data_IF_009007416140
#
_entry.id   IF_009007416140
#
_cell.length_a   1.000
_cell.length_b   1.000
_cell.length_c   1.000
_cell.angle_alpha   90.00
_cell.angle_beta   90.00
_cell.angle_gamma   90.00
#
_symmetry.space_group_name_H-M   'P 1'
#
loop_
_entity.id
_entity.type
_entity.pdbx_description
1 polymer ?
#
# COMPACT_ATOMS: atom_id res chain seq x y z
N UNK A 1 -51.87 -48.70 67.93
CA UNK A 1 -50.44 -47.94 67.29
C UNK A 1 -49.09 -49.17 66.76
N UNK A 2 -49.14 -50.08 66.42
CA UNK A 2 -49.12 -50.36 64.46
C UNK A 2 -48.48 -50.25 64.10
N UNK A 3 -47.32 -51.38 63.97
CA UNK A 3 -46.50 -52.08 63.42
C UNK A 3 -46.24 -51.72 61.91
N UNK A 4 -47.75 -51.64 61.28
CA UNK A 4 -47.76 -51.21 59.83
C UNK A 4 -47.17 -49.78 59.21
N UNK A 5 -47.83 -48.58 60.44
CA UNK A 5 -47.86 -47.17 60.10
C UNK A 5 -46.18 -46.87 60.53
N UNK A 6 -45.33 -47.93 60.88
CA UNK A 6 -43.62 -47.98 61.11
C UNK A 6 -43.03 -48.18 59.87
N UNK A 7 -43.70 -49.29 60.01
CA UNK A 7 -42.72 -49.92 57.96
C UNK A 7 -43.55 -48.81 56.99
N UNK A 8 -44.52 -48.35 56.71
CA UNK A 8 -45.31 -47.73 55.96
C UNK A 8 -44.32 -46.40 55.70
N UNK A 9 -44.21 -45.95 56.82
CA UNK A 9 -43.23 -44.54 57.09
C UNK A 9 -41.45 -45.27 56.63
N UNK A 10 -40.81 -45.96 56.73
CA UNK A 10 -39.58 -46.49 56.28
C UNK A 10 -39.82 -47.07 55.24
N UNK A 11 -40.68 -47.27 54.42
CA UNK A 11 -40.61 -47.41 53.06
C UNK A 11 -40.87 -46.15 52.13
N UNK A 12 -41.12 -44.99 52.79
CA UNK A 12 -41.41 -43.77 52.05
C UNK A 12 -40.03 -42.45 52.21
N UNK A 13 -39.44 -43.13 53.38
CA UNK A 13 -37.70 -42.94 53.78
C UNK A 13 -37.04 -43.38 52.50
N UNK A 14 -36.61 -44.65 52.85
CA UNK A 14 -36.56 -45.12 51.90
C UNK A 14 -36.40 -44.95 49.94
N UNK A 15 -37.55 -44.53 49.61
CA UNK A 15 -37.93 -44.18 48.38
C UNK A 15 -37.23 -42.98 48.05
N UNK A 16 -37.88 -41.79 49.34
CA UNK A 16 -36.80 -40.56 49.17
C UNK A 16 -35.29 -40.80 48.94
N UNK A 17 -34.88 -41.48 49.83
CA UNK A 17 -33.44 -41.59 49.93
C UNK A 17 -33.01 -42.05 48.13
N UNK A 18 -33.95 -43.08 47.79
CA UNK A 18 -32.98 -43.76 46.90
C UNK A 18 -33.13 -42.23 45.32
N UNK A 19 -35.07 -41.95 45.32
CA UNK A 19 -34.65 -40.61 44.50
C UNK A 19 -33.93 -39.20 44.63
N UNK A 20 -33.21 -39.17 45.72
CA UNK A 20 -32.13 -38.46 46.01
C UNK A 20 -30.58 -38.54 45.39
N UNK A 21 -30.65 -39.97 46.00
CA UNK A 21 -29.69 -41.11 45.41
C UNK A 21 -29.14 -40.87 43.52
N UNK A 22 -30.32 -41.19 42.86
CA UNK A 22 -30.74 -40.57 41.60
C UNK A 22 -30.43 -39.73 41.24
N UNK A 23 -30.71 -38.43 41.88
CA UNK A 23 -30.45 -37.40 41.87
C UNK A 23 -29.28 -36.57 41.92
N UNK A 24 -28.67 -37.02 42.78
CA UNK A 24 -26.99 -36.88 43.40
C UNK A 24 -26.27 -37.13 41.69
N UNK A 25 -25.92 -38.50 42.01
CA UNK A 25 -25.54 -39.26 40.88
C UNK A 25 -25.98 -38.25 39.39
N UNK A 26 -26.80 -38.14 39.03
CA UNK A 26 -26.84 -36.92 37.57
C UNK A 26 -26.33 -35.66 38.09
N UNK A 27 -26.41 -35.24 39.00
CA UNK A 27 -25.81 -33.93 39.27
C UNK A 27 -24.59 -34.22 39.49
N UNK A 28 -23.57 -35.30 39.82
CA UNK A 28 -22.28 -35.95 39.79
C UNK A 28 -21.79 -35.54 38.17
N UNK A 29 -22.48 -36.50 37.39
CA UNK A 29 -22.39 -36.96 35.99
C UNK A 29 -22.16 -35.45 35.27
N UNK A 30 -23.47 -34.45 35.81
CA UNK A 30 -23.42 -33.40 34.26
C UNK A 30 -22.31 -32.26 35.20
N UNK A 31 -21.56 -32.34 36.31
CA UNK A 31 -20.46 -31.38 37.18
C UNK A 31 -19.26 -31.84 35.82
N UNK A 32 -19.35 -33.44 36.14
CA UNK A 32 -18.05 -33.76 35.51
C UNK A 32 -18.05 -33.63 33.90
N UNK A 33 -18.76 -33.76 33.43
CA UNK A 33 -19.27 -33.03 32.40
C UNK A 33 -18.83 -31.86 31.92
N UNK A 34 -19.71 -30.80 32.62
CA UNK A 34 -18.95 -29.59 32.82
C UNK A 34 -17.61 -28.87 32.72
N UNK A 35 -16.85 -29.90 33.86
CA UNK A 35 -15.88 -29.66 34.37
C UNK A 35 -14.79 -30.10 33.08
N UNK A 36 -14.89 -31.47 32.56
CA UNK A 36 -14.30 -31.52 30.99
C UNK A 36 -14.17 -31.15 29.93
N UNK A 37 -15.40 -30.36 29.80
CA UNK A 37 -15.54 -29.28 29.02
C UNK A 37 -14.58 -28.18 29.20
N UNK A 38 -14.93 -27.41 30.60
CA UNK A 38 -14.02 -26.31 30.85
C UNK A 38 -12.25 -26.32 30.93
N UNK A 39 -12.48 -27.66 31.14
CA UNK A 39 -10.88 -28.18 30.86
C UNK A 39 -10.18 -28.10 29.34
N UNK A 40 -11.28 -28.09 28.63
CA UNK A 40 -11.00 -28.63 27.06
C UNK A 40 -10.94 -26.75 26.44
N UNK A 41 -11.50 -26.15 27.31
CA UNK A 41 -11.97 -24.69 26.63
C UNK A 41 -10.55 -23.82 27.35
N UNK A 42 -10.07 -24.44 28.45
CA UNK A 42 -8.58 -24.13 29.21
C UNK A 42 -7.92 -24.29 28.31
N UNK A 43 -7.07 -25.40 27.78
CA UNK A 43 -6.22 -26.03 26.47
C UNK A 43 -6.39 -25.64 26.01
N UNK A 44 -7.19 -25.01 25.12
CA UNK A 44 -7.28 -24.15 24.02
C UNK A 44 -6.78 -23.00 23.83
N UNK A 45 -7.16 -21.95 24.82
CA UNK A 45 -7.32 -20.39 25.23
C UNK A 45 -5.48 -20.47 25.67
N UNK A 46 -5.06 -21.80 26.19
CA UNK A 46 -3.65 -21.56 26.05
C UNK A 46 -3.35 -21.98 25.35
N UNK A 47 -3.00 -22.75 23.98
CA UNK A 47 -3.08 -22.80 22.83
C UNK A 47 -2.50 -21.33 22.07
N UNK A 48 -4.01 -20.92 21.83
CA UNK A 48 -4.07 -19.75 21.73
C UNK A 48 -3.46 -18.57 21.38
N UNK A 49 -2.83 -18.22 23.16
CA UNK A 49 -2.31 -17.33 24.03
C UNK A 49 -0.78 -17.82 23.70
N UNK A 50 -0.23 -19.01 23.56
CA UNK A 50 0.79 -19.13 22.65
C UNK A 50 1.54 -19.04 21.84
N UNK A 51 0.50 -19.32 20.58
CA UNK A 51 0.09 -18.74 19.18
C UNK A 51 0.18 -16.90 19.13
N UNK A 52 -0.46 -16.04 20.22
CA UNK A 52 -0.29 -14.98 19.73
C UNK A 52 1.06 -14.26 20.56
N UNK A 53 1.47 -15.09 21.69
CA UNK A 53 2.81 -14.59 22.27
C UNK A 53 4.08 -14.66 21.20
N UNK A 54 3.88 -15.96 20.38
CA UNK A 54 4.90 -15.93 19.00
C UNK A 54 4.80 -14.86 18.06
N UNK A 55 3.74 -14.29 17.92
CA UNK A 55 3.48 -13.10 16.91
C UNK A 55 3.72 -11.97 17.57
N UNK A 56 3.75 -11.79 18.72
CA UNK A 56 4.40 -10.66 19.24
C UNK A 56 5.62 -10.71 19.42
N UNK A 57 6.34 -11.43 20.04
CA UNK A 57 7.91 -11.46 19.50
C UNK A 57 8.15 -11.35 17.94
N UNK A 58 7.72 -12.04 16.89
CA UNK A 58 8.02 -12.09 15.24
C UNK A 58 7.77 -10.78 14.96
N UNK A 59 6.78 -9.92 15.51
CA UNK A 59 6.40 -8.66 15.16
C UNK A 59 7.53 -7.37 15.45
N UNK A 60 7.39 -8.19 16.79
CA UNK A 60 8.70 -6.99 17.72
C UNK A 60 10.03 -7.33 16.68
N UNK A 61 10.71 -8.18 16.60
CA UNK A 61 11.63 -8.62 15.78
C UNK A 61 11.79 -7.75 14.29
N UNK A 62 10.59 -7.74 13.65
CA UNK A 62 10.73 -7.36 12.57
C UNK A 62 10.50 -5.77 12.65
N UNK A 63 9.69 -5.38 13.57
CA UNK A 63 10.17 -3.53 13.94
C UNK A 63 11.42 -3.71 14.56
N UNK A 64 12.01 -4.11 14.91
CA UNK A 64 13.80 -3.96 15.21
C UNK A 64 14.26 -3.48 13.93
N UNK A 65 13.85 -4.97 12.92
CA UNK A 65 14.65 -5.11 11.91
C UNK A 65 14.27 -3.56 10.82
N UNK A 66 12.88 -3.05 10.82
CA UNK A 66 12.42 -2.12 10.12
C UNK A 66 13.16 -0.66 10.62
N UNK A 67 13.48 -0.45 12.01
CA UNK A 67 13.98 0.46 12.24
C UNK A 67 15.05 0.86 12.32
N UNK A 68 16.10 -0.13 12.48
CA UNK A 68 17.45 -0.23 11.62
C UNK A 68 17.83 0.03 10.38
N UNK A 69 16.72 -0.02 9.53
CA UNK A 69 16.70 0.05 7.92
C UNK A 69 16.44 1.54 8.05
N UNK A 70 15.12 2.02 8.41
CA UNK A 70 14.95 3.27 8.77
C UNK A 70 16.57 4.34 8.67
N UNK A 71 16.91 3.72 9.93
CA UNK A 71 18.20 4.94 10.31
C UNK A 71 19.29 4.74 9.32
N UNK A 72 19.06 4.00 8.56
CA UNK A 72 20.22 3.39 7.16
C UNK A 72 20.13 3.95 6.32
N UNK A 73 18.59 4.26 6.08
CA UNK A 73 18.13 5.02 4.71
C UNK A 73 18.17 6.82 5.38
N UNK A 74 18.36 7.06 6.37
CA UNK A 74 18.35 8.36 7.22
C UNK A 74 19.52 8.80 6.78
N UNK A 75 20.47 7.88 7.21
CA UNK A 75 21.80 8.36 6.75
C UNK A 75 22.18 8.79 5.36
N UNK A 76 22.06 7.37 4.61
CA UNK A 76 21.90 7.27 2.91
C UNK A 76 21.60 8.92 2.66
N UNK A 77 20.42 9.36 3.06
CA UNK A 77 20.11 10.51 2.80
C UNK A 77 20.25 12.20 2.98
N UNK A 78 20.95 11.70 4.61
CA UNK A 78 21.86 12.85 4.87
C UNK A 78 23.08 13.36 4.04
N UNK A 79 23.88 12.03 4.06
CA UNK A 79 25.06 12.00 2.74
C UNK A 79 24.85 12.50 1.21
N UNK A 80 23.67 11.68 0.62
CA UNK A 80 23.14 12.40 -0.59
C UNK A 80 22.54 14.20 -0.57
N UNK A 81 22.28 14.76 0.75
CA UNK A 81 22.40 16.22 0.63
C UNK A 81 23.24 16.60 1.10
N UNK A 82 24.29 16.26 1.96
CA UNK A 82 25.62 16.69 1.88
C UNK A 82 26.27 16.16 0.48
N UNK A 83 26.91 15.76 -0.05
CA UNK A 83 27.26 15.69 -1.47
C UNK A 83 26.28 16.73 -2.48
N UNK A 84 25.08 16.71 -2.56
CA UNK A 84 24.58 17.88 -3.15
C UNK A 84 25.11 19.26 -3.16
N UNK A 85 25.22 19.36 -1.75
CA UNK A 85 25.39 20.93 -1.12
C UNK A 85 27.18 21.39 -1.94
N UNK A 86 28.13 20.13 -1.33
CA UNK A 86 29.53 19.94 -2.09
C UNK A 86 29.29 20.08 -3.58
N UNK A 87 28.42 19.97 -4.43
CA UNK A 87 28.24 19.72 -5.44
C UNK A 87 28.44 21.39 -6.32
N UNK A 88 26.86 21.37 -5.42
CA UNK A 88 26.86 23.20 -5.41
C UNK A 88 27.25 24.10 -5.40
N UNK A 89 28.64 24.07 -4.06
CA UNK A 89 29.58 24.66 -3.95
C UNK A 89 30.42 24.77 -5.07
N UNK A 90 30.83 23.78 -5.54
CA UNK A 90 31.75 23.38 -6.65
C UNK A 90 31.53 23.94 -7.87
N UNK A 91 29.65 24.24 -8.11
CA UNK A 91 29.56 24.49 -9.20
C UNK A 91 29.67 26.15 -9.17
N UNK A 92 29.39 27.24 -8.13
CA UNK A 92 29.63 28.07 -7.61
C UNK A 92 30.82 28.72 -7.76
N UNK A 93 31.51 27.80 -7.51
CA UNK A 93 33.50 28.14 -7.54
C UNK A 93 33.82 28.35 -9.23
N UNK A 94 33.29 26.64 -9.88
CA UNK A 94 33.80 26.92 -11.49
C UNK A 94 32.81 28.22 -11.52
N UNK A 95 31.92 28.89 -11.48
CA UNK A 95 31.17 29.99 -12.35
C UNK A 95 31.97 31.05 -12.16
N UNK A 96 32.06 31.35 -10.80
CA UNK A 96 33.22 32.17 -10.22
C UNK A 96 34.44 32.53 -11.22
N UNK A 97 35.37 31.39 -11.27
CA UNK A 97 36.36 31.12 -11.76
C UNK A 97 36.38 31.82 -13.21
N UNK A 98 35.28 31.07 -13.90
CA UNK A 98 34.93 31.28 -15.38
C UNK A 98 34.92 32.95 -15.91
N UNK A 99 33.65 33.43 -14.39
CA UNK A 99 33.66 35.11 -14.57
C UNK A 99 34.98 35.61 -14.87
N UNK A 100 36.05 35.46 -13.89
CA UNK A 100 37.11 35.74 -13.99
C UNK A 100 38.21 35.89 -15.12
N UNK A 101 38.04 34.54 -15.94
CA UNK A 101 38.91 34.16 -17.00
C UNK A 101 38.49 34.55 -18.36
N UNK A 102 36.61 34.84 -18.20
CA UNK A 102 36.46 35.92 -19.26
C UNK A 102 36.23 37.16 -19.10
N UNK A 103 36.55 37.84 -17.71
CA UNK A 103 37.10 38.92 -17.84
C UNK A 103 38.95 39.11 -17.99
N UNK A 104 39.57 38.27 -18.09
CA UNK A 104 40.97 38.66 -18.32
C UNK A 104 41.02 38.11 -20.09
N UNK A 105 39.86 38.35 -20.81
CA UNK A 105 39.76 37.62 -21.87
C UNK A 105 39.93 36.40 -22.58
N UNK A 106 40.03 35.36 -21.84
CA UNK A 106 39.83 33.93 -22.23
C UNK A 106 38.75 33.73 -22.58
N UNK A 107 38.54 33.64 -23.90
CA UNK A 107 37.08 33.52 -24.76
C UNK A 107 37.21 31.45 -24.85
N UNK A 108 36.19 30.59 -24.59
CA UNK A 108 36.26 29.47 -24.67
C UNK A 108 35.87 29.23 -25.71
N UNK A 109 37.17 27.96 -26.39
CA UNK A 109 36.65 27.95 -27.98
C UNK A 109 35.52 27.15 -27.72
N UNK A 110 34.81 27.11 -28.66
CA UNK A 110 33.87 26.06 -29.15
C UNK A 110 34.17 25.05 -29.50
N UNK A 111 34.08 24.24 -28.67
CA UNK A 111 34.59 22.74 -29.43
C UNK A 111 33.21 22.42 -30.65
N UNK A 112 33.85 22.87 -31.61
CA UNK A 112 32.69 22.36 -32.91
C UNK A 112 33.23 20.44 -32.74
N UNK A 113 32.37 19.53 -32.90
CA UNK A 113 32.60 18.13 -32.94
C UNK A 113 33.56 17.43 -33.03
N UNK A 114 33.54 17.16 -31.69
CA UNK A 114 34.63 15.74 -31.13
C UNK A 114 33.23 14.62 -31.13
N UNK A 115 32.55 13.98 -32.09
CA UNK A 115 32.27 12.92 -32.38
C UNK A 115 32.90 11.66 -31.50
N UNK A 116 32.29 11.69 -30.73
CA UNK A 116 33.06 9.92 -29.99
C UNK A 116 32.03 9.12 -30.75
N UNK A 117 32.85 8.85 -31.69
CA UNK A 117 32.43 7.42 -32.52
C UNK A 117 32.28 6.22 -31.40
N UNK A 118 31.19 5.85 -31.18
CA UNK A 118 31.13 4.52 -30.34
C UNK A 118 31.49 3.39 -31.42
N UNK A 119 32.30 2.24 -31.48
CA UNK A 119 32.31 1.65 -32.44
C UNK A 119 30.95 0.31 -32.31
N UNK A 120 29.84 0.69 -33.00
CA UNK A 120 28.95 -0.50 -33.14
C UNK A 120 27.36 -0.09 -33.45
N UNK A 121 27.44 0.62 -35.12
CA UNK A 121 26.44 -0.11 -35.70
C UNK A 121 26.18 0.13 -37.36
N UNK A 122 25.98 -0.52 -37.92
CA UNK A 122 25.68 -1.19 -39.57
C UNK A 122 24.82 0.56 -40.23
N UNK A 123 26.31 0.58 -41.18
CA UNK A 123 25.32 1.82 -42.05
C UNK A 123 24.26 1.22 -42.75
N UNK A 124 22.62 1.86 -42.33
CA UNK A 124 21.81 1.54 -43.44
C UNK A 124 21.94 2.90 -44.43
N UNK A 125 22.06 2.59 -45.51
CA UNK A 125 21.62 3.32 -46.52
C UNK A 125 20.33 3.54 -47.50
N UNK A 126 19.64 4.27 -46.73
CA UNK A 126 18.68 4.58 -47.23
C UNK A 126 18.62 5.86 -48.53
N UNK A 127 18.37 5.76 -49.55
CA UNK A 127 17.87 6.50 -50.99
C UNK A 127 17.04 7.48 -50.19
N UNK A 128 17.42 8.48 -50.95
CA UNK A 128 16.81 9.95 -50.71
C UNK A 128 15.36 9.69 -52.31
N UNK A 129 14.14 10.05 -51.73
CA UNK A 129 12.92 10.20 -52.61
C UNK A 129 13.30 11.29 -53.09
N UNK A 130 13.63 11.70 -54.68
CA UNK A 130 13.02 12.82 -55.68
C UNK A 130 11.80 12.33 -55.90
N UNK A 131 10.74 13.03 -55.15
CA UNK A 131 9.56 13.55 -55.74
C UNK A 131 9.07 15.21 -55.44
N UNK A 132 8.66 15.86 -56.75
CA UNK A 132 8.33 16.68 -56.59
C UNK A 132 6.58 17.02 -56.17
N UNK A 133 6.57 16.56 -55.05
CA UNK A 133 4.69 16.64 -54.98
C UNK A 133 4.67 18.01 -53.91
N UNK A 134 4.08 18.98 -54.73
CA UNK A 134 3.65 20.64 -53.48
C UNK A 134 3.40 19.80 -52.47
N UNK A 135 4.15 20.30 -51.48
CA UNK A 135 3.56 19.93 -49.97
C UNK A 135 1.84 20.54 -49.60
N UNK A 136 1.30 19.47 -49.52
CA UNK A 136 -0.62 19.81 -49.16
C UNK A 136 -0.70 21.15 -48.63
N UNK A 137 -1.10 21.89 -49.04
CA UNK A 137 -1.35 23.38 -48.41
C UNK A 137 -1.66 22.69 -47.08
N UNK A 138 -1.31 23.01 -45.98
CA UNK A 138 -1.44 22.95 -44.84
C UNK A 138 -1.52 24.04 -44.10
N UNK A 139 -2.71 24.13 -43.35
CA UNK A 139 -3.61 25.66 -43.11
C UNK A 139 -2.51 25.59 -42.14
N UNK A 140 -2.10 27.22 -42.15
CA UNK A 140 -0.83 27.59 -41.74
C UNK A 140 -1.89 28.24 -40.08
N UNK A 141 -3.67 28.14 -39.99
CA UNK A 141 -4.29 28.30 -38.39
C UNK A 141 -4.69 27.18 -37.98
N UNK A 142 -4.22 26.14 -38.70
CA UNK A 142 -4.56 24.42 -38.16
C UNK A 142 -3.73 24.51 -36.60
N UNK A 143 -4.30 24.29 -35.24
CA UNK A 143 -4.53 24.23 -34.36
C UNK A 143 -2.79 23.40 -34.26
N UNK A 144 -1.45 23.85 -33.95
CA UNK A 144 -0.58 23.46 -33.54
C UNK A 144 0.07 23.09 -32.49
N UNK A 145 0.95 22.00 -31.90
CA UNK A 145 1.12 21.24 -31.17
C UNK A 145 2.05 22.62 -30.41
N UNK A 146 1.55 23.76 -30.56
CA UNK A 146 1.92 25.16 -29.27
C UNK A 146 0.73 26.16 -29.45
N UNK A 147 -0.25 25.97 -29.75
CA UNK A 147 -1.41 26.55 -29.47
C UNK A 147 -2.08 25.72 -28.01
N UNK A 148 -1.77 26.70 -26.81
CA UNK A 148 -2.40 26.25 -25.53
C UNK A 148 -4.17 26.02 -26.02
N UNK A 149 -4.73 25.03 -24.99
CA UNK A 149 -5.83 24.80 -25.39
C UNK A 149 -6.92 26.11 -24.60
N UNK A 150 -7.58 26.54 -25.91
CA UNK A 150 -8.72 27.34 -25.10
C UNK A 150 -9.05 28.13 -23.43
N UNK A 151 -9.46 29.54 -23.13
CA UNK A 151 -9.12 28.90 -21.55
C UNK A 151 -10.20 28.39 -20.93
N UNK A 152 -11.16 28.24 -21.81
CA UNK A 152 -12.07 27.21 -21.00
C UNK A 152 -12.06 25.31 -21.03
N UNK A 153 -11.16 25.44 -22.20
CA UNK A 153 -10.72 23.76 -21.85
C UNK A 153 -9.75 23.72 -20.92
N UNK A 154 -8.62 24.74 -20.88
CA UNK A 154 -7.54 24.74 -20.08
C UNK A 154 -8.17 24.67 -18.29
N UNK A 155 -9.15 25.64 -18.04
CA UNK A 155 -9.82 25.49 -16.95
C UNK A 155 -10.18 24.10 -16.38
N UNK A 156 -11.01 23.19 -17.50
CA UNK A 156 -11.52 22.12 -17.74
C UNK A 156 -10.47 21.20 -16.85
N UNK A 157 -9.19 20.99 -17.64
CA UNK A 157 -7.77 20.50 -17.86
C UNK A 157 -7.63 20.77 -16.04
N UNK A 158 -7.10 21.72 -15.45
CA UNK A 158 -7.41 22.36 -14.40
C UNK A 158 -8.11 21.15 -12.91
N UNK A 159 -9.21 21.29 -13.61
CA UNK A 159 -10.08 20.74 -12.63
C UNK A 159 -9.59 19.54 -12.95
N UNK A 160 -9.51 18.87 -13.67
CA UNK A 160 -9.46 17.24 -13.48
C UNK A 160 -8.25 16.92 -12.97
N UNK A 161 -6.96 17.64 -13.25
CA UNK A 161 -5.95 17.68 -12.42
C UNK A 161 -5.75 17.96 -10.83
N UNK A 162 -6.82 18.58 -10.55
CA UNK A 162 -7.02 18.78 -9.30
C UNK A 162 -7.64 17.58 -8.82
N UNK A 163 -8.83 16.95 -9.29
CA UNK A 163 -9.37 15.89 -8.88
C UNK A 163 -8.34 14.76 -8.98
N UNK A 164 -7.42 14.26 -10.09
CA UNK A 164 -6.98 13.22 -10.18
C UNK A 164 -5.91 13.11 -9.03
N UNK A 165 -5.02 14.61 -9.01
CA UNK A 165 -4.67 15.06 -6.93
C UNK A 165 -5.23 14.40 -6.23
N UNK A 166 -6.59 14.76 -6.19
CA UNK A 166 -6.95 13.95 -4.89
C UNK A 166 -7.41 12.57 -5.04
N UNK A 167 -7.62 12.15 -5.65
CA UNK A 167 -7.25 10.42 -6.09
C UNK A 167 -6.13 9.83 -5.84
N UNK A 168 -5.05 10.58 -6.21
CA UNK A 168 -4.48 9.90 -6.28
C UNK A 168 -3.75 9.49 -4.69
N UNK A 169 -4.44 10.73 -3.62
CA UNK A 169 -3.94 10.73 -2.16
C UNK A 169 -4.80 9.91 -1.69
N UNK A 170 -6.00 9.49 -2.32
CA UNK A 170 -6.97 8.91 -1.85
C UNK A 170 -6.80 7.29 -1.59
N UNK A 171 -6.38 6.93 -3.26
CA UNK A 171 -5.65 5.92 -3.40
C UNK A 171 -4.64 5.39 -2.48
N UNK A 172 -3.51 6.53 -2.28
CA UNK A 172 -2.50 5.77 -1.72
C UNK A 172 -2.82 5.73 0.36
N UNK A 173 -3.57 6.19 0.45
CA UNK A 173 -4.40 6.34 1.70
C UNK A 173 -4.72 4.58 2.17
N UNK A 174 -5.67 4.55 1.03
CA UNK A 174 -6.48 3.30 0.97
C UNK A 174 -5.29 2.05 0.85
N UNK A 175 -4.77 1.88 -0.11
CA UNK A 175 -3.19 1.39 0.34
C UNK A 175 -2.72 1.00 1.53
N UNK A 176 -1.87 2.20 1.94
CA UNK A 176 -1.91 2.25 3.28
C UNK A 176 -2.72 1.72 4.48
N UNK A 177 -4.15 1.99 4.50
CA UNK A 177 -4.67 1.63 5.49
C UNK A 177 -4.99 -0.45 5.16
N UNK A 178 -4.88 -0.78 3.96
CA UNK A 178 -4.95 -2.31 3.49
C UNK A 178 -3.28 -2.84 4.06
N UNK A 179 -2.57 -1.93 3.97
CA UNK A 179 -1.02 -2.38 4.27
C UNK A 179 -0.87 -2.58 6.08
N UNK A 180 -2.17 -1.75 6.41
CA UNK A 180 -1.60 -2.31 7.94
C UNK A 180 -2.51 -2.87 8.19
N UNK A 181 -3.69 -3.82 7.76
CA UNK A 181 -4.86 -4.89 8.11
C UNK A 181 -3.79 -5.97 7.35
N UNK A 182 -3.13 -6.62 8.56
CA UNK A 182 -2.39 -7.68 7.74
C UNK A 182 -3.93 -8.76 7.83
N UNK A 183 -4.36 -9.07 6.67
CA UNK A 183 -5.48 -10.01 6.65
C UNK A 183 -5.11 -11.48 6.36
N UNK A 184 -4.70 -12.67 6.60
CA UNK A 184 -4.46 -13.60 6.94
C UNK A 184 -5.70 -14.49 6.62
N UNK A 185 -5.46 -15.40 6.11
CA UNK A 185 -6.57 -16.91 5.88
C UNK A 185 -6.92 -16.64 7.03
N UNK A 186 -6.74 -16.75 8.01
CA UNK A 186 -7.38 -16.88 9.94
C UNK A 186 -7.86 -15.77 10.42
N UNK A 187 -7.32 -14.26 9.64
CA UNK A 187 -7.95 -13.78 10.38
C UNK A 187 -9.16 -13.25 10.80
N UNK A 188 -9.85 -12.54 11.84
CA UNK A 188 -11.31 -12.30 12.05
C UNK A 188 -12.09 -11.92 10.66
N UNK A 189 -13.45 -12.44 10.73
CA UNK A 189 -14.38 -12.42 9.59
C UNK A 189 -14.50 -11.35 9.26
N UNK A 190 -14.76 -9.97 10.18
CA UNK A 190 -14.87 -8.74 10.46
C UNK A 190 -13.62 -7.94 9.42
N UNK A 191 -12.24 -8.47 9.30
CA UNK A 191 -10.93 -7.73 8.99
C UNK A 191 -11.03 -8.23 7.93
N UNK A 192 -11.07 -9.50 7.82
CA UNK A 192 -11.53 -9.81 5.99
C UNK A 192 -12.26 -9.33 5.23
N UNK A 193 -13.34 -9.25 5.85
CA UNK A 193 -14.43 -8.20 4.65
C UNK A 193 -14.25 -6.54 5.11
N UNK A 194 -13.56 -6.00 5.62
CA UNK A 194 -13.24 -4.48 5.90
C UNK A 194 -11.70 -4.23 4.76
N UNK A 195 -10.88 -5.31 4.85
CA UNK A 195 -10.43 -5.47 3.44
C UNK A 195 -10.55 -5.60 1.92
N UNK A 196 -11.45 -6.12 2.12
CA UNK A 196 -12.25 -6.90 0.81
C UNK A 196 -13.04 -5.54 0.38
N UNK A 197 -13.85 -4.69 1.04
CA UNK A 197 -14.64 -3.38 0.74
C UNK A 197 -13.83 -2.60 0.29
N UNK A 198 -12.10 -2.24 1.25
CA UNK A 198 -11.00 -1.26 0.66
C UNK A 198 -10.75 -1.68 -0.26
N UNK A 199 -10.44 -3.03 -0.92
CA UNK A 199 -9.91 -3.50 -2.26
C UNK A 199 -10.72 -2.76 -3.57
N UNK A 200 -12.15 -3.02 -2.99
CA UNK A 200 -13.57 -2.79 -3.70
C UNK A 200 -13.24 -1.11 -4.25
N UNK A 201 -13.10 -0.45 -2.94
CA UNK A 201 -12.74 1.15 -3.32
C UNK A 201 -11.91 1.54 -3.36
N UNK A 202 -10.47 0.47 -3.73
CA UNK A 202 -9.78 0.65 -4.35
C UNK A 202 -9.41 0.60 -5.92
N UNK A 203 -10.16 -0.33 -5.94
CA UNK A 203 -10.50 -0.55 -7.79
C UNK A 203 -11.32 0.89 -8.32
N UNK A 204 -12.55 0.81 -7.53
CA UNK A 204 -13.19 2.25 -8.17
C UNK A 204 -12.75 3.18 -8.47
N UNK A 205 -11.61 3.57 -7.38
CA UNK A 205 -10.69 4.77 -7.32
C UNK A 205 -9.70 4.64 -8.82
N UNK A 206 -9.02 3.79 -8.92
CA UNK A 206 -8.59 3.36 -10.19
C UNK A 206 -9.01 3.35 -11.68
N UNK A 207 -10.22 2.40 -11.50
CA UNK A 207 -11.04 3.06 -12.41
C UNK A 207 -11.30 4.45 -12.99
N UNK A 208 -11.98 5.44 -11.68
CA UNK A 208 -11.79 6.97 -11.69
C UNK A 208 -10.84 7.68 -12.46
N UNK A 209 -9.39 7.50 -12.10
CA UNK A 209 -8.11 7.79 -12.36
C UNK A 209 -8.13 7.33 -13.43
N UNK A 210 -8.53 6.16 -14.34
CA UNK A 210 -7.99 5.97 -15.64
C UNK A 210 -9.11 7.32 -16.46
N UNK A 211 -10.49 7.09 -15.89
CA UNK A 211 -11.46 8.14 -16.78
C UNK A 211 -10.79 9.01 -16.67
N UNK A 212 -10.64 9.87 -15.56
CA UNK A 212 -9.95 11.43 -15.74
C UNK A 212 -8.84 11.26 -16.41
N UNK A 213 -7.30 10.38 -16.37
CA UNK A 213 -6.64 10.66 -17.10
C UNK A 213 -7.22 10.48 -19.12
N UNK A 214 -8.07 10.15 -19.11
CA UNK A 214 -8.34 9.38 -20.59
C UNK A 214 -8.83 11.02 -21.16
N UNK A 215 -9.51 11.51 -20.07
CA UNK A 215 -10.49 12.42 -20.12
C UNK A 215 -9.96 13.53 -20.71
N UNK A 216 -8.50 14.19 -19.84
CA UNK A 216 -7.28 14.72 -19.89
C UNK A 216 -6.69 15.11 -21.43
N UNK A 217 -6.23 13.48 -21.63
CA UNK A 217 -5.84 12.89 -22.81
C UNK A 217 -6.79 13.61 -24.02
N UNK A 218 -7.88 13.43 -24.15
CA UNK A 218 -8.92 13.78 -24.94
C UNK A 218 -8.44 15.41 -25.15
N UNK A 219 -8.61 16.29 -24.10
CA UNK A 219 -8.81 17.71 -23.82
C UNK A 219 -7.26 18.31 -24.70
N UNK A 220 -6.64 17.51 -24.56
CA UNK A 220 -5.16 17.68 -25.08
C UNK A 220 -5.01 17.34 -26.39
N UNK A 221 -5.70 16.74 -27.36
CA UNK A 221 -5.55 16.45 -28.04
C UNK A 221 -4.20 15.48 -28.59
N UNK A 222 -4.82 14.67 -27.40
CA UNK A 222 -3.33 13.43 -27.80
C UNK A 222 -4.47 11.58 -27.78
#
# INVERSE_FOLDING_TARGET
MDSSDEVATAYKQMETASSNYAKCERNLARVETATCDKRQELAQTRRELESVQYQCEQLSEDNRVLRRENTGLSRQLDDLKQRFKDCENELFQLKCQAHVMKQRGYVPVKQTDCTIDAPGSPATKEPLPTENTKPAYRDIFSPTMFDCPDAETQAKIDSLESELTSLYIEKDRMVSEMTRCKVEPKSPALERRKFHLLEQELADTNQRIHEITESIRKLQGQ
#
